data_IF_128424345449
#
_entry.id   IF_128424345449
#
_cell.length_a   1.000
_cell.length_b   1.000
_cell.length_c   1.000
_cell.angle_alpha   90.00
_cell.angle_beta   90.00
_cell.angle_gamma   90.00
#
_symmetry.space_group_name_H-M   'P 1'
#
loop_
_entity.id
_entity.type
_entity.pdbx_description
1 polymer ?
#
# COMPACT_ATOMS: atom_id res chain seq x y z
N UNK A 1 -5.33 -11.51 0.61
CA UNK A 1 -5.01 -9.68 0.53
C UNK A 1 -3.69 -9.90 1.08
N UNK A 2 -3.52 -8.33 0.79
CA UNK A 2 -1.65 -8.37 0.76
C UNK A 2 -0.54 -8.06 -0.40
N UNK A 3 -1.00 -7.37 -1.13
CA UNK A 3 -0.49 -6.81 -2.24
C UNK A 3 -0.26 -5.14 -2.32
N UNK A 4 -1.05 -4.07 -1.38
CA UNK A 4 -0.97 -3.16 -1.48
C UNK A 4 -0.79 -2.25 -0.22
N UNK A 5 0.30 -2.08 -0.57
CA UNK A 5 1.22 -1.60 0.31
C UNK A 5 0.93 0.22 0.86
N UNK A 6 0.83 1.45 -0.21
CA UNK A 6 0.98 2.73 -0.12
C UNK A 6 -0.58 2.41 -0.84
N UNK A 7 -1.29 3.37 -0.53
CA UNK A 7 -2.32 4.45 -1.94
C UNK A 7 -2.18 5.71 -1.42
N UNK A 8 -1.48 6.32 -2.54
CA UNK A 8 -1.06 7.71 -3.45
C UNK A 8 -1.93 8.40 -4.51
N UNK A 9 -2.23 9.53 -4.03
CA UNK A 9 -2.89 10.41 -5.49
C UNK A 9 -2.73 9.92 -6.66
N UNK A 10 -1.23 10.02 -6.87
CA UNK A 10 -0.61 9.96 -8.23
C UNK A 10 -0.96 11.97 -8.96
N UNK A 11 -1.53 12.66 -8.11
CA UNK A 11 -2.06 14.37 -8.36
C UNK A 11 -1.21 14.47 -9.70
N UNK A 12 -1.47 15.26 -10.63
CA UNK A 12 -0.79 16.41 -11.35
C UNK A 12 -1.12 17.43 -11.89
N UNK A 13 -2.22 18.05 -11.45
CA UNK A 13 -3.02 18.96 -11.45
C UNK A 13 -4.43 19.55 -10.30
N UNK A 14 -4.89 20.33 -9.97
CA UNK A 14 -6.29 20.98 -9.90
C UNK A 14 -7.79 20.06 -10.27
N UNK A 15 -7.31 19.67 -11.59
CA UNK A 15 -8.50 19.33 -12.82
C UNK A 15 -8.60 17.96 -12.42
N UNK A 16 -8.16 17.75 -13.70
CA UNK A 16 -8.16 15.89 -14.21
C UNK A 16 -7.34 15.15 -13.24
N UNK A 17 -6.18 15.50 -12.97
CA UNK A 17 -5.67 14.13 -12.35
C UNK A 17 -5.36 15.05 -10.52
N UNK A 18 -7.15 15.36 -9.56
CA UNK A 18 -6.57 16.14 -9.00
C UNK A 18 -6.45 15.01 -7.86
N UNK A 19 -6.10 15.40 -6.31
CA UNK A 19 -5.87 14.28 -5.34
C UNK A 19 -7.14 13.98 -4.66
N UNK A 20 -7.50 13.01 -4.58
CA UNK A 20 -8.57 12.14 -4.02
C UNK A 20 -8.45 11.25 -2.79
N UNK A 21 -7.83 11.91 -2.15
CA UNK A 21 -7.37 10.53 -0.49
C UNK A 21 -8.49 11.02 0.23
N UNK A 22 -9.51 11.89 0.54
CA UNK A 22 -10.16 12.22 1.22
C UNK A 22 -11.56 10.58 0.92
N UNK A 23 -11.77 10.68 -0.34
CA UNK A 23 -12.92 9.70 -0.51
C UNK A 23 -12.10 8.26 -0.64
N UNK A 24 -10.93 8.31 -0.98
CA UNK A 24 -9.90 6.83 -1.02
C UNK A 24 -10.21 6.85 0.43
N UNK A 25 -9.90 7.24 1.55
CA UNK A 25 -10.10 7.35 3.28
C UNK A 25 -11.38 6.62 3.40
N UNK A 26 -12.53 7.23 3.53
CA UNK A 26 -13.73 7.00 3.56
C UNK A 26 -14.14 5.33 2.76
N UNK A 27 -13.53 4.90 1.59
CA UNK A 27 -13.82 3.86 0.77
C UNK A 27 -12.93 2.79 1.66
N UNK A 28 -11.54 3.18 2.33
CA UNK A 28 -11.04 1.95 2.49
C UNK A 28 -11.46 1.74 4.10
N UNK A 29 -11.70 2.26 4.95
CA UNK A 29 -12.29 2.67 6.20
C UNK A 29 -13.65 1.47 6.33
N UNK A 30 -14.78 2.07 5.36
CA UNK A 30 -15.77 1.03 5.26
C UNK A 30 -15.22 -0.02 4.54
N UNK A 31 -14.41 -0.53 4.02
CA UNK A 31 -14.01 -1.70 3.66
C UNK A 31 -13.24 -3.11 4.22
N UNK A 32 -12.21 -2.31 5.12
CA UNK A 32 -11.00 -2.65 5.60
C UNK A 32 -11.15 -2.59 6.91
N UNK A 33 -11.39 -1.37 7.55
CA UNK A 33 -11.20 -0.85 9.17
C UNK A 33 -10.42 0.35 9.21
N UNK A 34 -10.53 1.10 9.92
CA UNK A 34 -9.43 2.42 10.01
C UNK A 34 -8.51 2.00 10.10
N UNK A 35 -7.94 1.10 10.89
CA UNK A 35 -6.75 0.76 11.14
C UNK A 35 -5.80 0.11 9.79
N UNK A 36 -6.54 -0.81 8.57
CA UNK A 36 -5.82 -0.91 7.69
C UNK A 36 -5.91 0.18 6.76
N UNK A 37 -7.13 1.67 7.06
CA UNK A 37 -7.01 2.60 5.92
C UNK A 37 -5.69 3.74 6.41
N UNK A 38 -5.68 3.57 7.68
CA UNK A 38 -4.76 4.44 8.22
C UNK A 38 -3.02 3.79 8.22
N UNK A 39 -3.06 2.75 8.29
CA UNK A 39 -1.77 2.03 7.64
C UNK A 39 -1.22 2.37 6.04
N UNK A 40 -2.13 2.31 5.09
CA UNK A 40 -2.15 2.33 3.50
C UNK A 40 -1.96 3.89 3.51
N UNK A 41 -2.60 4.74 3.79
CA UNK A 41 -2.65 5.85 3.74
C UNK A 41 -1.38 6.97 4.50
N UNK A 42 -0.99 6.70 6.14
CA UNK A 42 0.21 7.17 6.23
C UNK A 42 0.73 6.68 7.38
N UNK A 43 0.79 5.31 7.64
CA UNK A 43 1.42 4.73 8.62
C UNK A 43 3.12 4.42 7.27
N UNK A 44 2.27 3.53 6.50
CA UNK A 44 3.57 2.96 5.50
C UNK A 44 4.14 4.24 4.92
N UNK A 45 3.78 5.29 4.42
CA UNK A 45 4.20 6.39 3.70
C UNK A 45 4.96 6.84 4.65
N UNK A 46 4.29 7.25 5.93
CA UNK A 46 5.50 8.16 6.91
C UNK A 46 6.85 6.95 6.84
N UNK A 47 6.78 5.79 7.24
CA UNK A 47 7.87 4.64 7.32
C UNK A 47 8.77 4.77 6.05
N UNK A 48 8.17 4.88 5.04
CA UNK A 48 8.95 5.12 3.38
C UNK A 48 10.18 5.97 3.66
N UNK A 49 9.49 7.08 4.18
CA UNK A 49 9.82 8.81 4.06
C UNK A 49 11.13 8.48 5.24
N UNK A 50 10.82 7.92 6.18
CA UNK A 50 11.71 7.69 7.26
C UNK A 50 12.89 6.90 6.55
N UNK A 51 12.62 5.77 5.54
CA UNK A 51 14.22 4.87 5.39
C UNK A 51 13.53 3.81 6.06
N UNK A 52 12.64 3.37 6.58
CA UNK A 52 12.08 2.59 7.95
C UNK A 52 11.56 1.06 6.80
N UNK A 53 11.68 0.06 7.16
CA UNK A 53 11.34 -1.22 6.53
C UNK A 53 9.37 -1.77 6.76
N UNK A 54 8.84 -1.95 6.13
CA UNK A 54 7.47 -2.08 6.23
C UNK A 54 7.31 -3.85 6.66
N UNK A 55 6.36 -3.89 7.05
CA UNK A 55 5.74 -5.13 8.03
C UNK A 55 4.77 -5.97 6.80
N UNK A 56 5.39 -6.94 6.10
CA UNK A 56 4.96 -7.24 4.85
C UNK A 56 3.99 -8.93 5.53
N UNK A 57 3.02 -8.94 5.28
CA UNK A 57 2.18 -10.45 5.57
C UNK A 57 2.67 -11.44 4.66
N UNK A 58 3.43 -11.64 4.52
CA UNK A 58 4.04 -13.06 4.04
C UNK A 58 3.94 -13.45 2.53
N UNK A 59 5.10 -12.84 2.14
CA UNK A 59 5.54 -13.77 0.61
C UNK A 59 7.41 -13.83 1.51
N UNK A 60 7.29 -14.80 2.00
CA UNK A 60 8.99 -15.22 2.57
C UNK A 60 9.59 -14.60 1.37
N UNK A 61 10.68 -14.33 1.23
CA UNK A 61 12.14 -14.18 0.03
C UNK A 61 12.21 -15.47 -0.47
N UNK A 62 12.41 -16.47 0.47
CA UNK A 62 12.58 -18.06 0.35
C UNK A 62 11.23 -18.57 -0.46
N UNK A 63 9.98 -18.17 -0.39
CA UNK A 63 9.22 -18.41 -1.06
C UNK A 63 9.25 -17.50 -2.75
N UNK A 64 9.96 -16.91 -2.94
CA UNK A 64 10.31 -16.28 -4.11
C UNK A 64 11.26 -16.72 -5.00
N UNK A 65 12.46 -17.36 -4.25
CA UNK A 65 13.26 -17.90 -4.92
C UNK A 65 12.96 -19.57 -5.42
N UNK A 66 12.28 -20.08 -4.39
CA UNK A 66 11.38 -21.33 -5.33
C UNK A 66 10.56 -21.48 -6.26
N UNK A 67 9.76 -20.62 -6.59
CA UNK A 67 8.95 -20.12 -7.78
C UNK A 67 9.93 -19.53 -8.86
N UNK A 68 10.98 -19.31 -8.84
CA UNK A 68 11.81 -18.77 -9.89
C UNK A 68 12.62 -20.13 -10.59
N UNK A 69 12.71 -20.88 -9.90
CA UNK A 69 13.39 -22.36 -9.62
C UNK A 69 12.59 -23.73 -10.75
N UNK A 70 11.24 -23.52 -10.30
CA UNK A 70 10.17 -24.60 -11.29
C UNK A 70 10.05 -24.32 -12.58
N UNK A 71 9.98 -22.89 -13.10
CA UNK A 71 9.65 -22.86 -13.98
C UNK A 71 10.69 -22.64 -15.40
N UNK A 72 11.97 -23.02 -15.42
CA UNK A 72 12.74 -23.80 -16.18
C UNK A 72 12.92 -25.16 -16.21
#
# INVERSE_FOLDING_TARGET
AGLVHVVASDAHSYGGRRPELRRAAGLLTSMMGEDTARKLLQTNPAKIVQGELLESSAVSLAQREQTRATDS
#
